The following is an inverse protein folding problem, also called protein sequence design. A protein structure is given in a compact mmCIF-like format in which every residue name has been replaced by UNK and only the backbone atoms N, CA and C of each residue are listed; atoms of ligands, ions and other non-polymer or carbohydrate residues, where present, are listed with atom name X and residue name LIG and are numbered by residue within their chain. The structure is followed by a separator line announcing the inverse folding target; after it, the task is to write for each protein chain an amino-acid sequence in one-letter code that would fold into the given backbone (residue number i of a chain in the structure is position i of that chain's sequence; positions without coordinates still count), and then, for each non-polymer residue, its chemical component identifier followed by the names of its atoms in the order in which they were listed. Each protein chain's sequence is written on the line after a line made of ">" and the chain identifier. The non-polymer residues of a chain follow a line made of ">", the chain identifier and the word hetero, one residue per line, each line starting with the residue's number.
data_IF_903331322392
#
_entry.id   IF_903331322392
#
_cell.length_a   1.000
_cell.length_b   1.000
_cell.length_c   1.000
_cell.angle_alpha   90.00
_cell.angle_beta   90.00
_cell.angle_gamma   90.00
#
_symmetry.space_group_name_H-M   'P 1'
#
loop_
_entity.id
_entity.type
_entity.pdbx_description
1 polymer ?
#
# COMPACT_ATOMS: atom_id res chain seq x y z
N UNK A 1 26.15 -6.81 9.86
CA UNK A 1 26.69 -5.35 8.92
C UNK A 1 25.99 -5.52 7.87
N UNK A 2 25.31 -4.15 7.20
CA UNK A 2 25.11 -3.89 5.96
C UNK A 2 26.14 -4.20 5.02
N UNK A 3 25.90 -4.48 3.72
CA UNK A 3 26.75 -4.77 2.78
C UNK A 3 26.16 -3.35 1.88
N UNK A 4 26.89 -2.91 0.31
CA UNK A 4 26.00 -2.14 -0.26
C UNK A 4 24.93 -3.32 -1.21
N UNK A 5 25.25 -4.40 -1.32
CA UNK A 5 24.26 -5.29 -2.00
C UNK A 5 23.37 -5.28 -1.15
N UNK A 6 22.95 -5.13 0.03
CA UNK A 6 21.88 -5.18 1.20
C UNK A 6 21.03 -3.62 1.12
N UNK A 7 21.97 -2.95 0.74
CA UNK A 7 21.38 -1.45 0.87
C UNK A 7 20.77 -1.07 -0.33
N UNK A 8 21.37 -1.55 -1.50
CA UNK A 8 20.75 -2.09 -3.04
C UNK A 8 19.73 -2.60 -2.95
N UNK A 9 19.70 -3.66 -2.43
CA UNK A 9 18.54 -4.62 -2.33
C UNK A 9 17.32 -4.10 -1.67
N UNK A 10 17.69 -3.41 -0.47
CA UNK A 10 16.40 -2.41 0.45
C UNK A 10 15.54 -1.29 -0.23
N UNK A 11 16.31 -0.69 -0.92
CA UNK A 11 16.13 0.13 -1.76
C UNK A 11 15.46 0.16 -3.09
N UNK A 12 15.87 -1.19 -3.67
CA UNK A 12 14.88 -1.78 -4.92
C UNK A 12 13.54 -2.65 -4.48
N UNK A 13 14.11 -3.12 -3.45
CA UNK A 13 12.11 -3.43 -2.44
C UNK A 13 11.31 -3.06 -2.28
N UNK A 14 12.32 -1.65 -1.56
CA UNK A 14 11.47 -0.20 -1.42
C UNK A 14 10.86 0.74 -2.48
N UNK A 15 11.50 0.44 -3.68
CA UNK A 15 10.62 0.82 -5.03
C UNK A 15 10.01 0.07 -5.66
N UNK A 16 9.66 -1.15 -5.25
CA UNK A 16 8.38 -2.05 -5.55
C UNK A 16 9.11 -3.01 -6.70
N UNK A 17 10.50 -3.03 -6.85
CA UNK A 17 11.06 -4.09 -8.10
C UNK A 17 10.77 -5.33 -7.45
N UNK A 18 10.81 -6.23 -8.34
CA UNK A 18 10.48 -7.77 -8.56
C UNK A 18 11.85 -8.42 -7.71
N UNK A 19 12.04 -9.47 -6.55
CA UNK A 19 13.05 -9.78 -6.67
C UNK A 19 13.76 -10.86 -6.71
N UNK A 20 13.49 -11.54 -8.30
CA UNK A 20 13.78 -12.10 -9.51
C UNK A 20 14.85 -11.02 -10.29
N UNK A 21 14.34 -9.76 -10.44
CA UNK A 21 15.18 -8.46 -10.85
C UNK A 21 16.15 -8.05 -9.85
N UNK A 22 15.91 -7.88 -8.48
CA UNK A 22 16.89 -7.49 -7.88
C UNK A 22 18.04 -8.17 -7.54
N UNK A 23 17.53 -9.70 -7.72
CA UNK A 23 18.73 -10.96 -7.54
C UNK A 23 19.87 -10.62 -8.74
N UNK A 24 19.30 -10.48 -10.47
CA UNK A 24 19.98 -10.28 -11.33
C UNK A 24 21.00 -8.95 -11.29
N UNK A 25 20.46 -7.84 -10.75
CA UNK A 25 20.89 -6.31 -10.59
C UNK A 25 22.15 -6.95 -9.32
N UNK A 26 21.90 -6.70 -8.22
CA UNK A 26 23.08 -7.06 -7.65
C UNK A 26 24.00 -8.50 -7.38
N UNK A 27 23.50 -8.99 -8.53
CA UNK A 27 24.52 -10.35 -8.39
C UNK A 27 24.40 -11.60 -7.60
N UNK A 28 23.44 -11.85 -7.35
CA UNK A 28 23.14 -12.77 -6.21
C UNK A 28 21.83 -13.62 -6.37
N UNK A 29 21.73 -14.78 -5.99
CA UNK A 29 20.71 -15.94 -5.63
C UNK A 29 19.51 -15.13 -5.41
N UNK A 30 18.15 -15.48 -5.86
CA UNK A 30 17.29 -15.47 -5.26
C UNK A 30 17.06 -15.57 -3.78
N UNK A 31 17.40 -16.66 -3.44
CA UNK A 31 17.58 -17.35 -1.97
C UNK A 31 18.22 -16.41 -1.30
N UNK A 32 19.29 -16.06 -1.80
CA UNK A 32 20.12 -14.91 -0.77
C UNK A 32 19.36 -13.52 -0.13
N UNK A 33 18.73 -13.13 -1.12
CA UNK A 33 17.79 -12.42 -0.28
C UNK A 33 16.69 -12.91 0.17
N UNK A 34 16.04 -14.06 -0.07
CA UNK A 34 15.05 -14.82 1.08
C UNK A 34 15.55 -14.84 2.58
N UNK A 35 16.96 -15.41 2.41
CA UNK A 35 17.93 -15.52 3.71
C UNK A 35 17.99 -13.89 4.25
N UNK A 36 18.41 -12.91 4.00
CA UNK A 36 18.10 -11.69 4.17
C UNK A 36 16.87 -10.98 5.05
N UNK A 37 15.56 -11.47 3.91
CA UNK A 37 14.74 -11.36 4.47
C UNK A 37 13.63 -12.11 5.70
N UNK A 38 14.20 -13.41 5.84
CA UNK A 38 13.81 -13.91 6.53
C UNK A 38 14.99 -14.03 8.57
N UNK A 39 16.24 -14.37 8.22
CA UNK A 39 17.05 -14.42 8.95
C UNK A 39 18.00 -13.45 9.49
N UNK A 40 18.22 -12.45 8.37
CA UNK A 40 19.34 -11.22 8.61
C UNK A 40 18.52 -10.51 9.82
N UNK A 41 18.76 -10.59 10.90
CA UNK A 41 18.26 -9.08 11.83
C UNK A 41 18.05 -7.72 11.60
N UNK A 42 19.55 -7.24 11.31
CA UNK A 42 19.81 -6.36 10.25
C UNK A 42 19.50 -5.81 9.21
N UNK A 43 18.92 -6.41 7.95
CA UNK A 43 18.33 -6.35 7.30
C UNK A 43 17.14 -6.16 7.04
N UNK A 44 16.73 -6.61 7.88
CA UNK A 44 15.21 -6.59 8.22
C UNK A 44 14.78 -5.04 9.03
N UNK A 45 15.69 -5.05 9.97
CA UNK A 45 15.25 -3.61 10.94
C UNK A 45 15.53 -2.54 9.91
N UNK A 46 16.62 -2.28 9.51
CA UNK A 46 16.69 -1.78 8.61
C UNK A 46 15.63 -1.26 7.31
N UNK A 47 15.36 -2.58 6.64
CA UNK A 47 14.43 -2.67 5.86
C UNK A 47 12.90 -2.10 6.06
N UNK A 48 12.53 -2.26 7.76
CA UNK A 48 11.63 -2.27 8.03
C UNK A 48 11.33 -0.36 8.51
N UNK A 49 12.01 -0.10 8.74
CA UNK A 49 12.97 1.76 8.95
C UNK A 49 12.57 2.01 7.71
N UNK A 50 13.53 1.85 7.11
CA UNK A 50 13.16 2.63 5.22
C UNK A 50 11.48 2.81 5.55
N UNK A 51 10.58 1.76 5.28
CA UNK A 51 9.02 1.68 5.28
C UNK A 51 8.64 2.38 5.92
N UNK A 52 9.05 2.00 7.43
CA UNK A 52 7.99 3.20 8.25
C UNK A 52 8.78 4.85 7.65
N UNK A 53 9.50 5.17 7.43
CA UNK A 53 10.14 6.92 6.81
C UNK A 53 9.28 6.90 6.06
N UNK A 54 9.27 6.10 5.03
CA UNK A 54 8.30 6.68 3.35
C UNK A 54 6.64 6.70 3.45
N UNK A 55 6.19 5.70 4.84
CA UNK A 55 5.00 5.70 5.21
C UNK A 55 4.59 6.93 6.18
N UNK A 56 5.37 7.34 6.95
CA UNK A 56 5.44 8.97 7.54
C UNK A 56 5.73 10.32 6.30
N UNK A 57 6.62 9.98 5.63
CA UNK A 57 6.72 11.07 4.56
C UNK A 57 5.94 11.39 4.00
N UNK A 58 5.04 10.17 3.37
CA UNK A 58 3.75 9.78 2.67
C UNK A 58 2.38 10.48 2.88
N UNK A 59 2.42 10.34 4.96
CA UNK A 59 1.67 11.03 5.33
C UNK A 59 1.29 12.41 6.00
N UNK A 60 2.99 12.47 5.63
CA UNK A 60 3.20 14.31 5.88
C UNK A 60 2.96 14.91 4.57
N UNK A 61 3.29 14.32 3.25
CA UNK A 61 2.79 14.67 2.25
C UNK A 61 1.29 14.96 2.10
N UNK A 62 0.70 13.97 2.35
CA UNK A 62 -1.05 14.32 2.48
C UNK A 62 -1.35 15.62 3.23
N UNK A 63 -0.61 15.47 4.53
CA UNK A 63 -1.20 16.29 5.54
C UNK A 63 -1.23 17.93 5.32
N UNK A 64 0.44 18.56 4.77
CA UNK A 64 0.76 19.22 3.94
C UNK A 64 0.18 19.97 2.61
N UNK A 65 -0.56 19.54 2.08
CA UNK A 65 -1.60 19.16 1.10
C UNK A 65 -3.06 19.58 1.18
N UNK A 66 -3.47 19.11 2.40
CA UNK A 66 -4.67 18.70 3.12
C UNK A 66 -5.42 20.11 2.60
N UNK A 67 -4.98 21.04 3.01
CA UNK A 67 -5.79 22.16 2.17
C UNK A 67 -6.12 22.45 0.88
N UNK A 68 -5.00 22.20 -0.04
CA UNK A 68 -5.22 21.92 -1.56
C UNK A 68 -6.55 21.04 -1.68
N UNK A 69 -6.35 19.99 -0.86
CA UNK A 69 -7.48 18.68 -1.57
C UNK A 69 -8.65 19.48 -1.21
N UNK A 70 -9.24 19.99 0.04
CA UNK A 70 -9.93 20.73 0.67
C UNK A 70 -10.30 21.71 -0.63
N UNK A 71 -9.54 22.14 -1.53
CA UNK A 71 -9.87 23.61 -2.13
C UNK A 71 -10.50 23.02 -3.81
N UNK A 72 -9.92 21.89 -3.86
CA UNK A 72 -10.27 20.95 -5.24
C UNK A 72 -11.53 20.45 -4.80
N UNK A 73 -12.06 20.29 -3.56
CA UNK A 73 -13.16 19.29 -3.14
C UNK A 73 -14.41 20.17 -3.94
N UNK A 74 -14.13 21.90 -2.96
CA UNK A 74 -14.81 22.96 -3.14
C UNK A 74 -14.65 23.38 -4.85
N UNK A 75 -13.67 22.76 -5.61
CA UNK A 75 -13.59 23.79 -7.27
C UNK A 75 -14.65 22.93 -7.51
N UNK A 76 -14.54 21.35 -7.18
CA UNK A 76 -15.25 20.21 -7.90
C UNK A 76 -17.04 20.57 -7.35
N UNK A 77 -17.58 20.88 -6.52
CA UNK A 77 -18.43 20.87 -6.01
C UNK A 77 -19.23 22.43 -6.77
N UNK A 78 -18.28 23.36 -7.11
CA UNK A 78 -18.64 24.86 -7.46
C UNK A 78 -18.70 24.97 -9.28
N UNK A 79 -17.59 24.07 -9.57
CA UNK A 79 -17.25 24.40 -11.11
C UNK A 79 -17.64 22.95 -12.43
N UNK A 80 -17.70 21.80 -10.83
CA UNK A 80 -17.86 20.76 -12.17
C UNK A 80 -18.56 20.86 -13.35
N UNK A 81 -18.61 20.29 -14.29
CA UNK A 81 -19.70 20.22 -15.36
C UNK A 81 -20.70 18.92 -15.07
N UNK A 82 -19.87 18.33 -14.79
CA UNK A 82 -21.18 16.89 -13.90
C UNK A 82 -21.62 17.26 -13.26
N UNK A 83 -22.94 17.05 -13.34
CA UNK A 83 -24.06 17.16 -12.17
C UNK A 83 -23.58 16.21 -11.02
N UNK A 84 -23.53 15.06 -11.14
CA UNK A 84 -23.33 14.26 -10.69
C UNK A 84 -21.98 13.90 -9.82
N UNK A 85 -20.96 14.90 -10.13
CA UNK A 85 -19.48 14.99 -9.40
C UNK A 85 -19.65 16.38 -8.80
N UNK A 86 -20.81 17.30 -9.03
CA UNK A 86 -20.94 18.24 -7.69
C UNK A 86 -21.75 17.65 -6.81
N UNK A 87 -22.93 17.58 -6.84
CA UNK A 87 -23.68 16.43 -5.74
C UNK A 87 -22.62 15.50 -4.94
N UNK A 88 -21.79 15.11 -5.65
CA UNK A 88 -20.91 14.02 -5.00
C UNK A 88 -19.99 14.91 -3.87
N UNK A 89 -19.29 15.80 -4.20
CA UNK A 89 -18.54 17.21 -3.68
C UNK A 89 -19.28 17.56 -3.00
N UNK A 90 -20.67 17.84 -3.57
CA UNK A 90 -21.94 18.53 -2.06
C UNK A 90 -21.91 17.96 -1.19
N UNK A 91 -22.31 16.77 -1.20
CA UNK A 91 -23.08 16.04 -0.46
C UNK A 91 -21.49 15.51 0.35
N UNK A 92 -20.63 14.71 0.31
CA UNK A 92 -19.20 14.96 0.72
C UNK A 92 -19.09 15.97 1.53
N UNK A 93 -18.47 17.23 1.63
CA UNK A 93 -18.85 18.72 2.06
C UNK A 93 -19.50 18.93 3.56
N UNK A 94 -20.92 18.98 2.88
CA UNK A 94 -22.10 18.95 3.38
C UNK A 94 -22.10 17.58 4.94
N UNK A 95 -21.89 16.57 4.55
CA UNK A 95 -21.65 15.13 5.50
C UNK A 95 -21.28 15.12 6.34
N UNK A 96 -19.87 16.22 6.42
CA UNK A 96 -18.43 16.24 7.11
C UNK A 96 -19.23 17.16 8.12
N UNK A 97 -20.08 18.24 8.05
CA UNK A 97 -20.15 19.40 9.05
C UNK A 97 -21.81 18.92 9.77
N UNK A 98 -22.29 17.91 8.76
CA UNK A 98 -24.00 18.06 9.77
C UNK A 98 -23.72 16.13 9.61
N UNK A 99 -22.94 15.33 9.66
CA UNK A 99 -22.79 13.86 9.77
C UNK A 99 -23.74 12.71 9.00
N UNK A 100 -23.15 12.06 8.45
CA UNK A 100 -23.55 11.04 7.72
C UNK A 100 -25.32 10.19 8.12
N UNK A 101 -26.78 10.60 8.02
CA UNK A 101 -27.72 9.22 7.94
C UNK A 101 -27.25 8.24 8.09
N UNK A 102 -26.57 7.46 9.00
CA UNK A 102 -26.65 6.11 9.19
C UNK A 102 -27.42 5.31 9.71
N UNK A 103 -27.98 4.42 8.31
CA UNK A 103 -29.38 3.74 8.99
C UNK A 103 -28.58 2.37 9.74
N UNK A 104 -28.16 2.45 11.21
CA UNK A 104 -28.08 1.26 11.71
C UNK A 104 -28.87 0.23 12.29
N UNK A 105 -28.88 -0.45 10.81
CA UNK A 105 -29.63 -2.05 11.66
C UNK A 105 -28.18 -3.27 12.15
N UNK A 106 -28.69 -3.16 13.47
CA UNK A 106 -28.17 -3.75 14.60
C UNK A 106 -28.31 -5.75 14.42
N UNK A 107 -27.82 -5.64 13.79
CA UNK A 107 -28.14 -7.77 14.02
C UNK A 107 -26.55 -7.87 14.54
N UNK A 108 -27.15 -7.76 15.92
CA UNK A 108 -25.44 -8.47 16.75
C UNK A 108 -26.12 -10.07 16.33
N UNK A 109 -24.75 -10.86 15.53
CA UNK A 109 -24.43 -11.88 16.01
C UNK A 109 -22.90 -12.16 16.47
N UNK A 110 -23.04 -12.75 17.39
CA UNK A 110 -21.71 -12.79 18.37
C UNK A 110 -20.68 -13.78 17.28
N UNK A 111 -19.25 -13.73 17.35
CA UNK A 111 -18.22 -14.56 17.44
C UNK A 111 -17.75 -15.27 16.57
N UNK A 112 -16.48 -14.45 16.05
CA UNK A 112 -15.55 -15.20 15.29
C UNK A 112 -14.22 -14.89 15.41
N UNK A 113 -13.16 -14.73 16.61
CA UNK A 113 -11.76 -14.37 16.11
C UNK A 113 -11.34 -13.63 15.32
N UNK A 114 -10.39 -12.78 15.54
CA UNK A 114 -9.48 -12.17 15.26
C UNK A 114 -7.87 -13.09 14.50
N UNK A 115 -8.39 -13.21 13.00
CA UNK A 115 -6.88 -13.80 12.91
C UNK A 115 -5.54 -12.76 12.68
N UNK A 116 -4.70 -12.73 12.80
CA UNK A 116 -3.65 -11.56 12.15
C UNK A 116 -3.69 -12.14 11.16
N UNK A 117 -3.52 -11.01 10.73
CA UNK A 117 -3.55 -10.30 8.95
C UNK A 117 -1.95 -11.46 8.52
N UNK A 118 -1.49 -12.73 8.24
CA UNK A 118 -0.06 -12.54 7.96
C UNK A 118 0.07 -12.22 6.04
N UNK A 119 0.64 -10.85 6.31
CA UNK A 119 0.79 -10.27 4.82
C UNK A 119 1.93 -11.12 3.95
N UNK A 120 2.37 -12.28 4.47
CA UNK A 120 3.26 -12.89 3.86
C UNK A 120 2.23 -13.70 3.27
N UNK A 121 1.14 -14.35 3.16
CA UNK A 121 0.57 -15.29 2.52
C UNK A 121 0.24 -14.66 0.88
N UNK A 122 -0.61 -12.92 1.36
CA UNK A 122 -1.38 -12.46 0.30
C UNK A 122 -0.73 -12.46 -0.43
N UNK A 123 0.89 -11.94 -0.49
CA UNK A 123 1.78 -12.01 -1.46
C UNK A 123 2.26 -13.28 -2.37
N UNK A 124 2.39 -14.53 -1.45
CA UNK A 124 2.63 -15.15 -2.17
C UNK A 124 1.39 -15.78 -2.87
N UNK A 125 0.35 -15.54 -2.84
CA UNK A 125 -0.81 -15.94 -3.74
C UNK A 125 -1.20 -14.72 -5.03
N UNK A 126 -0.78 -14.18 -4.37
CA UNK A 126 -0.93 -12.84 -5.70
C UNK A 126 0.44 -13.23 -6.70
N UNK A 127 1.20 -13.46 -6.38
CA UNK A 127 2.71 -14.26 -7.51
C UNK A 127 2.06 -15.44 -7.65
N UNK A 128 1.34 -16.36 -7.42
CA UNK A 128 0.63 -17.82 -7.69
C UNK A 128 -0.38 -17.26 -8.89
N UNK A 129 -1.07 -16.27 -8.80
CA UNK A 129 -2.05 -15.68 -9.59
C UNK A 129 -1.79 -15.19 -11.01
N UNK A 130 -0.23 -14.83 -10.85
CA UNK A 130 0.32 -13.51 -12.24
C UNK A 130 0.87 -15.01 -12.92
N UNK A 131 1.40 -15.67 -12.14
CA UNK A 131 2.24 -16.94 -12.82
C UNK A 131 1.48 -18.05 -13.70
N UNK A 132 -0.19 -18.32 -13.30
CA UNK A 132 -0.97 -19.00 -13.71
C UNK A 132 -1.64 -17.95 -14.96
N UNK A 133 -1.88 -16.79 -14.92
CA UNK A 133 -1.88 -16.03 -16.26
C UNK A 133 -1.10 -15.92 -17.52
N UNK A 134 -0.32 -15.64 -17.18
CA UNK A 134 1.25 -15.61 -17.85
C UNK A 134 1.30 -17.00 -18.74
N UNK A 135 0.81 -18.29 -18.23
CA UNK A 135 1.12 -19.59 -18.76
C UNK A 135 -0.23 -19.82 -19.51
N UNK A 136 -1.32 -19.54 -19.33
CA UNK A 136 -2.34 -19.82 -19.96
C UNK A 136 -2.53 -18.80 -21.31
N UNK A 137 -2.01 -17.59 -20.79
CA UNK A 137 -1.50 -16.42 -22.10
C UNK A 137 -0.60 -17.08 -23.27
N UNK A 138 0.36 -18.15 -23.20
CA UNK A 138 1.19 -18.77 -24.47
C UNK A 138 0.85 -20.63 -25.01
N UNK A 139 -0.78 -20.41 -25.03
CA UNK A 139 -1.19 -21.29 -25.77
C UNK A 139 -2.32 -20.89 -26.29
#
# INVERSE_FOLDING_TARGET
>A
MLDEAKIDCINMIVEGVRISDIAIKIKKSRQTIYNWLNDDKEFKAELDRVLQRIKSQGEQKILVNLNKYIDNIEYLAMKAKSEKIKLDANAYLTDRVLGRPTSKLNVQEENKEEEATNILNDINEIESELNNNMMEATH
#
